data_IF_898596469525
#
_entry.id   IF_898596469525
#
_cell.length_a   1.000
_cell.length_b   1.000
_cell.length_c   1.000
_cell.angle_alpha   90.00
_cell.angle_beta   90.00
_cell.angle_gamma   90.00
#
_symmetry.space_group_name_H-M   'P 1'
#
loop_
_entity.id
_entity.type
_entity.pdbx_description
1 polymer ?
#
# COMPACT_ATOMS: atom_id res chain seq x y z
N UNK A 1 32.72 -0.83 6.23
CA UNK A 1 31.81 -0.14 5.84
C UNK A 1 31.57 0.00 4.49
N UNK A 2 30.70 -1.07 3.55
CA UNK A 2 30.69 -1.46 2.61
C UNK A 2 29.62 -0.75 1.79
N UNK A 3 30.22 0.50 0.88
CA UNK A 3 29.36 0.88 -0.11
C UNK A 3 29.26 0.02 -1.04
N UNK A 4 27.80 -0.28 -1.64
CA UNK A 4 27.48 -0.89 -3.10
C UNK A 4 27.20 0.49 -3.81
N UNK A 5 28.22 0.66 -4.71
CA UNK A 5 27.75 1.34 -6.02
C UNK A 5 26.86 1.46 -6.65
N UNK A 6 25.89 1.71 -7.03
CA UNK A 6 24.66 1.77 -7.86
C UNK A 6 25.13 2.21 -9.07
N UNK A 7 26.08 2.14 -9.66
CA UNK A 7 26.49 1.99 -11.13
C UNK A 7 26.13 1.03 -11.75
N UNK A 8 24.96 1.04 -12.88
CA UNK A 8 24.79 0.02 -13.65
C UNK A 8 23.77 0.38 -14.74
N UNK A 9 22.44 1.08 -14.04
CA UNK A 9 21.43 0.85 -14.89
C UNK A 9 21.23 1.97 -15.42
N UNK A 10 21.50 1.29 -16.87
CA UNK A 10 21.70 2.66 -18.17
C UNK A 10 20.00 2.60 -18.19
N UNK A 11 19.00 3.74 -18.51
CA UNK A 11 17.43 3.90 -18.77
C UNK A 11 17.18 3.73 -20.01
N UNK A 12 16.52 2.45 -19.77
CA UNK A 12 15.88 1.84 -21.17
C UNK A 12 15.14 2.84 -21.75
N UNK A 13 15.72 2.89 -22.97
CA UNK A 13 15.28 3.67 -24.66
C UNK A 13 13.10 4.31 -24.21
N UNK A 14 13.21 5.01 -24.45
CA UNK A 14 11.29 5.24 -24.22
C UNK A 14 10.65 4.96 -25.23
N UNK A 15 11.13 4.14 -26.40
CA UNK A 15 10.50 3.90 -27.55
C UNK A 15 9.73 1.99 -27.69
N UNK A 16 9.46 1.85 -26.66
CA UNK A 16 9.14 0.18 -26.90
C UNK A 16 8.53 -0.28 -25.85
N UNK A 17 7.43 1.07 -25.51
CA UNK A 17 6.68 0.37 -24.36
C UNK A 17 4.90 0.84 -25.53
N UNK A 18 4.65 0.02 -26.46
CA UNK A 18 3.46 0.33 -27.55
C UNK A 18 2.97 -1.55 -27.41
N UNK A 19 2.28 -1.95 -26.64
CA UNK A 19 1.55 -2.69 -26.62
C UNK A 19 0.25 -2.43 -26.01
N UNK A 20 -0.58 -1.89 -26.41
CA UNK A 20 -1.89 -1.17 -25.45
C UNK A 20 -2.77 -1.57 -25.80
N UNK A 21 -3.66 -3.12 -26.00
CA UNK A 21 -5.03 -3.30 -25.94
C UNK A 21 -5.10 -3.96 -24.50
N UNK A 22 -4.03 -5.38 -24.36
CA UNK A 22 -4.24 -6.26 -23.35
C UNK A 22 -4.05 -5.78 -21.59
N UNK A 23 -3.09 -4.85 -21.45
CA UNK A 23 -2.41 -4.60 -20.34
C UNK A 23 -3.66 -3.64 -19.80
N UNK A 24 -4.25 -2.62 -20.53
CA UNK A 24 -5.58 -1.69 -19.76
C UNK A 24 -6.74 -2.81 -19.62
N UNK A 25 -6.71 -4.01 -20.26
CA UNK A 25 -8.21 -4.69 -20.05
C UNK A 25 -7.80 -5.43 -19.07
N UNK A 26 -6.61 -5.77 -18.63
CA UNK A 26 -6.50 -6.53 -17.47
C UNK A 26 -6.49 -5.98 -16.11
N UNK A 27 -6.22 -4.34 -16.39
CA UNK A 27 -6.36 -3.67 -15.52
C UNK A 27 -7.91 -3.17 -14.68
N UNK A 28 -8.75 -2.83 -15.54
CA UNK A 28 -10.31 -2.90 -15.44
C UNK A 28 -10.89 -4.13 -14.42
N UNK A 29 -10.34 -5.30 -14.65
CA UNK A 29 -11.24 -6.40 -14.19
C UNK A 29 -10.73 -6.49 -13.02
N UNK A 30 -9.54 -6.66 -12.95
CA UNK A 30 -8.83 -6.51 -11.33
C UNK A 30 -9.61 -5.37 -10.32
N UNK A 31 -9.65 -4.71 -10.51
CA UNK A 31 -10.02 -3.03 -9.86
C UNK A 31 -11.35 -3.03 -9.82
N UNK A 32 -12.69 -3.57 -10.81
CA UNK A 32 -13.74 -4.48 -10.40
C UNK A 32 -14.08 -4.97 -9.49
N UNK A 33 -12.88 -5.99 -9.55
CA UNK A 33 -13.43 -7.04 -8.47
C UNK A 33 -12.98 -6.46 -6.78
N UNK A 34 -11.71 -5.83 -7.12
CA UNK A 34 -11.50 -5.39 -5.45
C UNK A 34 -12.55 -4.16 -4.88
N UNK A 35 -13.29 -3.27 -6.24
CA UNK A 35 -14.42 -2.56 -5.58
C UNK A 35 -15.95 -3.23 -5.21
N UNK A 36 -15.79 -4.68 -6.07
CA UNK A 36 -17.21 -5.76 -5.97
C UNK A 36 -16.95 -6.11 -4.13
N UNK A 37 -15.50 -6.23 -3.79
CA UNK A 37 -14.84 -7.17 -2.73
C UNK A 37 -15.27 -6.05 -1.43
N UNK A 38 -14.82 -4.74 -1.30
CA UNK A 38 -15.25 -3.76 -0.73
C UNK A 38 -16.61 -2.98 -0.61
N UNK A 39 -17.37 -3.22 -1.72
CA UNK A 39 -18.32 -3.04 -2.09
C UNK A 39 -19.32 -3.72 -0.79
N UNK A 40 -19.21 -5.44 -0.81
CA UNK A 40 -19.31 -6.24 -0.29
C UNK A 40 -19.86 -6.20 1.54
N UNK A 41 -18.48 -5.60 1.70
CA UNK A 41 -18.48 -5.59 3.46
C UNK A 41 -17.99 -6.90 3.57
N UNK A 42 -17.04 -7.35 2.75
CA UNK A 42 -16.51 -8.38 3.47
C UNK A 42 -15.39 -8.13 4.46
N UNK A 43 -14.68 -9.51 4.95
CA UNK A 43 -13.79 -9.90 5.92
C UNK A 43 -12.48 -10.33 5.72
N UNK A 44 -12.54 -11.08 4.14
CA UNK A 44 -11.97 -12.00 3.73
C UNK A 44 -10.54 -11.61 4.35
N UNK A 45 -10.28 -10.48 3.39
CA UNK A 45 -8.90 -9.56 3.58
C UNK A 45 -8.79 -8.49 4.56
N UNK A 46 -9.95 -8.15 5.06
CA UNK A 46 -9.90 -7.35 6.13
C UNK A 46 -10.25 -7.96 7.65
N UNK A 47 -8.45 -7.45 8.50
CA UNK A 47 -8.31 -7.95 9.83
C UNK A 47 -9.54 -7.35 11.03
N UNK A 48 -10.05 -6.19 10.24
CA UNK A 48 -11.17 -5.20 11.20
C UNK A 48 -10.45 -4.02 12.66
N UNK A 49 -8.33 -4.18 12.03
CA UNK A 49 -8.05 -4.13 12.72
C UNK A 49 -6.20 -3.22 12.33
N UNK A 50 -5.42 -2.85 12.90
CA UNK A 50 -3.85 -3.37 12.47
C UNK A 50 -3.03 -4.63 12.15
N UNK A 51 -2.22 -4.71 11.10
CA UNK A 51 -1.94 -5.96 11.38
C UNK A 51 -1.23 -6.01 12.45
N UNK A 52 -1.20 -7.70 12.93
CA UNK A 52 -0.49 -7.84 14.01
C UNK A 52 1.02 -7.68 13.43
N UNK A 53 1.80 -8.50 12.62
CA UNK A 53 2.96 -7.78 12.54
C UNK A 53 3.59 -6.34 12.38
N UNK A 54 2.61 -5.46 12.27
CA UNK A 54 3.18 -4.11 12.46
C UNK A 54 3.07 -3.78 13.57
N UNK A 55 2.25 -4.23 14.55
CA UNK A 55 1.84 -4.22 16.06
C UNK A 55 3.21 -4.43 16.65
N UNK A 56 3.92 -5.76 16.52
CA UNK A 56 4.95 -6.42 17.04
C UNK A 56 6.49 -5.35 16.49
N UNK A 57 6.04 -4.73 15.44
CA UNK A 57 7.07 -3.87 14.71
C UNK A 57 7.50 -2.72 15.70
N UNK A 58 6.37 -2.27 15.89
CA UNK A 58 6.39 -0.98 16.48
C UNK A 58 6.15 -0.76 17.89
N UNK A 59 5.83 -2.23 18.62
CA UNK A 59 5.84 -2.15 20.03
C UNK A 59 7.05 -2.75 21.03
N UNK A 60 7.29 -3.73 20.49
CA UNK A 60 8.74 -4.73 20.87
C UNK A 60 9.99 -3.83 20.64
N UNK A 61 10.22 -2.51 20.42
CA UNK A 61 11.38 -2.00 20.44
C UNK A 61 12.76 -2.63 19.59
N UNK A 62 12.63 -3.97 19.31
CA UNK A 62 13.77 -4.96 18.79
C UNK A 62 14.46 -3.96 17.81
N UNK A 63 13.40 -3.06 16.60
CA UNK A 63 14.57 -2.67 15.95
C UNK A 63 14.32 -1.45 15.85
N UNK A 64 15.45 -0.67 15.11
CA UNK A 64 15.47 1.08 15.21
C UNK A 64 14.48 1.49 14.04
N UNK A 65 13.41 1.75 14.25
CA UNK A 65 12.69 2.31 12.87
C UNK A 65 12.69 3.84 12.66
N UNK A 66 12.82 3.84 11.35
CA UNK A 66 12.83 5.87 11.20
C UNK A 66 11.73 6.45 11.67
N UNK A 67 11.44 7.67 12.31
CA UNK A 67 10.52 8.17 12.95
C UNK A 67 10.55 9.44 11.76
N UNK A 68 9.32 9.39 11.29
CA UNK A 68 8.86 10.39 10.15
C UNK A 68 7.77 9.90 9.29
N UNK A 69 7.61 9.47 7.83
CA UNK A 69 7.06 9.81 6.99
C UNK A 69 6.40 8.08 6.83
N UNK A 70 5.32 7.52 6.72
CA UNK A 70 5.36 6.18 5.87
C UNK A 70 4.18 6.29 4.65
N UNK A 71 4.18 5.04 4.07
CA UNK A 71 3.34 4.90 3.13
C UNK A 71 2.81 3.41 3.50
N UNK A 72 1.13 3.25 3.10
CA UNK A 72 0.68 2.22 3.16
C UNK A 72 0.01 2.36 1.91
N UNK A 73 0.37 1.17 1.10
CA UNK A 73 -0.23 0.93 -0.50
C UNK A 73 -1.44 0.06 -0.23
N UNK A 74 -2.50 0.04 -0.97
CA UNK A 74 -3.55 -0.82 -0.91
C UNK A 74 -4.14 -0.72 0.77
N UNK A 75 -4.12 0.41 1.14
CA UNK A 75 -4.25 0.60 2.75
C UNK A 75 -5.67 0.03 2.85
N UNK A 76 -7.25 -0.68 2.38
CA UNK A 76 -7.92 -0.96 2.40
C UNK A 76 -9.02 0.94 3.40
N UNK A 77 -9.51 -0.18 4.65
CA UNK A 77 -10.30 0.91 6.13
C UNK A 77 -8.77 1.80 6.73
N UNK A 78 -7.44 1.67 6.03
CA UNK A 78 -6.74 2.22 6.89
C UNK A 78 -6.40 2.19 8.01
N UNK A 79 -6.63 1.01 8.68
CA UNK A 79 -5.96 0.50 10.13
C UNK A 79 -4.71 0.25 10.44
N UNK A 80 -3.69 0.42 9.55
CA UNK A 80 -2.35 0.13 9.90
C UNK A 80 -1.54 1.53 9.26
N UNK A 81 -2.58 2.47 8.89
CA UNK A 81 -1.69 3.78 8.51
C UNK A 81 -2.51 4.24 9.82
N UNK A 82 -3.46 4.90 10.20
CA UNK A 82 -3.79 5.51 11.03
C UNK A 82 -2.99 4.58 12.84
N UNK A 83 -2.84 3.54 12.74
CA UNK A 83 -2.67 2.77 13.61
C UNK A 83 -0.55 3.81 14.09
N UNK A 84 0.10 3.66 12.19
CA UNK A 84 1.53 4.15 12.75
C UNK A 84 1.20 5.45 13.16
N UNK A 85 -0.09 6.46 12.36
CA UNK A 85 -0.12 8.13 12.41
C UNK A 85 -0.45 8.23 14.38
N UNK A 86 -1.06 7.32 15.13
CA UNK A 86 -1.24 7.64 16.26
C UNK A 86 -0.05 7.56 17.20
N UNK A 87 1.52 6.68 16.69
CA UNK A 87 2.51 6.53 17.15
C UNK A 87 3.68 7.73 16.68
N UNK A 88 2.44 9.01 15.50
CA UNK A 88 4.11 9.60 15.59
C UNK A 88 4.69 9.97 14.19
N UNK A 89 3.81 9.05 13.24
CA UNK A 89 4.31 8.96 12.22
C UNK A 89 3.59 10.04 11.00
N UNK A 90 3.98 10.62 9.99
CA UNK A 90 3.44 10.92 9.25
C UNK A 90 2.85 10.37 7.64
N UNK A 91 1.63 9.70 7.93
CA UNK A 91 1.13 8.58 6.49
C UNK A 91 0.54 9.10 5.42
N UNK A 92 0.59 8.33 4.82
CA UNK A 92 -0.20 8.52 3.72
C UNK A 92 -0.33 7.09 3.36
N UNK A 93 -1.66 7.17 3.00
CA UNK A 93 -2.16 6.07 2.58
C UNK A 93 -2.86 6.14 1.17
N UNK A 94 -2.75 4.57 0.57
CA UNK A 94 -3.42 4.64 -0.79
C UNK A 94 -3.98 3.30 -1.39
N UNK A 95 -5.38 3.92 -2.03
CA UNK A 95 -5.89 2.56 -2.32
C UNK A 95 -6.57 2.89 -3.64
N UNK A 96 -6.83 1.97 -4.64
CA UNK A 96 -7.29 2.21 -6.21
C UNK A 96 -8.80 2.15 -6.19
N UNK A 97 -9.21 1.87 -5.14
CA UNK A 97 -10.54 1.25 -4.46
C UNK A 97 -11.45 2.47 -4.38
N UNK A 98 -11.86 3.18 -4.91
CA UNK A 98 -13.24 4.54 -4.19
C UNK A 98 -13.19 3.95 -3.13
N UNK A 99 -14.17 3.16 -3.06
CA UNK A 99 -15.53 2.54 -2.01
C UNK A 99 -14.25 2.03 -0.67
N UNK A 100 -13.15 1.53 -1.20
CA UNK A 100 -11.95 1.23 0.18
C UNK A 100 -11.59 3.16 0.60
N UNK A 101 -11.42 3.73 0.11
CA UNK A 101 -11.45 5.02 0.44
C UNK A 101 -12.41 5.67 1.31
N UNK A 102 -13.82 5.68 0.91
CA UNK A 102 -14.65 5.99 1.56
C UNK A 102 -15.14 5.50 2.65
N UNK A 103 -14.48 4.02 3.15
CA UNK A 103 -14.04 3.19 4.06
C UNK A 103 -12.86 3.80 5.23
N UNK A 104 -12.26 4.10 4.42
CA UNK A 104 -10.82 4.73 5.10
C UNK A 104 -11.12 5.89 6.04
N UNK A 105 -12.10 6.41 5.65
CA UNK A 105 -12.17 8.19 5.43
C UNK A 105 -13.74 8.45 6.98
N UNK A 106 -14.27 7.29 7.34
CA UNK A 106 -15.35 7.07 8.13
C UNK A 106 -14.56 7.28 9.53
#
# INVERSE_FOLDING_TARGET
MLAVSVEGMSAASPAQLADEPASKQLTDGHRREWEEYWASDSEEHDQNGPAEALRQLLEDHRWLLPRGRCLVAGCGRGYDALYQAKRGHTCVAVDFCDTAIAKAQK
#
